data_IF_449464752514
#
_entry.id   IF_449464752514
#
_cell.length_a   1.000
_cell.length_b   1.000
_cell.length_c   1.000
_cell.angle_alpha   90.00
_cell.angle_beta   90.00
_cell.angle_gamma   90.00
#
_symmetry.space_group_name_H-M   'P 1'
#
loop_
_entity.id
_entity.type
_entity.pdbx_description
1 polymer ?
#
# COMPACT_ATOMS: atom_id res chain seq x y z
N UNK A 1 -21.35 -51.88 -51.02
CA UNK A 1 -19.65 -50.97 -51.23
C UNK A 1 -19.38 -49.61 -50.32
N UNK A 2 -19.23 -49.94 -49.35
CA UNK A 2 -18.53 -49.10 -48.10
C UNK A 2 -17.64 -47.93 -48.07
N UNK A 3 -17.83 -46.63 -48.52
CA UNK A 3 -16.57 -45.60 -48.54
C UNK A 3 -16.58 -44.73 -47.31
N UNK A 4 -16.22 -44.28 -45.95
CA UNK A 4 -16.12 -43.78 -45.38
C UNK A 4 -15.38 -42.63 -45.45
N UNK A 5 -16.64 -41.55 -44.90
CA UNK A 5 -16.08 -40.31 -44.89
C UNK A 5 -14.70 -40.18 -43.85
N UNK A 6 -13.57 -40.04 -44.25
CA UNK A 6 -12.48 -39.74 -43.33
C UNK A 6 -12.30 -38.37 -42.72
N UNK A 7 -12.69 -37.78 -41.32
CA UNK A 7 -12.97 -36.25 -40.85
C UNK A 7 -11.17 -36.28 -40.71
N UNK A 8 -10.70 -35.28 -41.97
CA UNK A 8 -9.37 -34.79 -41.31
C UNK A 8 -9.54 -34.13 -40.77
N UNK A 9 -9.00 -34.94 -39.36
CA UNK A 9 -8.64 -34.59 -38.26
C UNK A 9 -7.05 -33.99 -38.23
N UNK A 10 -6.58 -33.59 -38.99
CA UNK A 10 -5.13 -32.82 -39.39
C UNK A 10 -4.70 -31.54 -39.33
N UNK A 11 -5.54 -30.68 -38.57
CA UNK A 11 -5.34 -29.45 -38.79
C UNK A 11 -5.32 -28.68 -36.68
N UNK A 12 -4.66 -30.21 -35.88
CA UNK A 12 -4.54 -29.75 -34.52
C UNK A 12 -3.49 -30.48 -34.24
N UNK A 13 -2.22 -30.20 -34.83
CA UNK A 13 -1.37 -30.06 -34.29
C UNK A 13 -0.02 -29.53 -35.38
N UNK A 14 0.28 -28.18 -34.58
CA UNK A 14 1.93 -28.50 -33.95
C UNK A 14 2.57 -26.56 -33.23
N UNK A 15 1.55 -26.16 -32.95
CA UNK A 15 1.86 -24.72 -32.43
C UNK A 15 1.70 -24.20 -31.09
N UNK A 16 0.78 -25.14 -30.09
CA UNK A 16 0.22 -24.68 -28.97
C UNK A 16 0.76 -25.47 -28.06
N UNK A 17 2.16 -26.07 -27.64
CA UNK A 17 2.39 -26.40 -27.00
C UNK A 17 3.61 -25.17 -26.38
N UNK A 18 2.49 -24.49 -25.59
CA UNK A 18 2.27 -23.61 -24.19
C UNK A 18 3.33 -24.69 -22.88
N UNK A 19 3.76 -24.26 -22.10
CA UNK A 19 4.20 -24.64 -21.19
C UNK A 19 2.94 -25.39 -20.65
N UNK A 20 3.29 -26.66 -19.75
CA UNK A 20 1.84 -27.50 -19.34
C UNK A 20 1.12 -26.99 -18.16
N UNK A 21 -0.16 -26.49 -18.25
CA UNK A 21 -0.61 -25.56 -16.59
C UNK A 21 -1.09 -26.52 -15.56
N UNK A 22 0.44 -26.99 -14.95
CA UNK A 22 1.09 -27.17 -14.32
C UNK A 22 1.93 -26.90 -13.40
N UNK A 23 2.85 -25.76 -13.77
CA UNK A 23 3.68 -24.12 -13.15
C UNK A 23 3.42 -23.10 -13.41
N UNK A 24 1.82 -23.05 -13.89
CA UNK A 24 1.96 -20.87 -13.67
C UNK A 24 1.91 -21.26 -12.31
N UNK A 25 3.12 -21.03 -11.32
CA UNK A 25 2.87 -20.72 -9.90
C UNK A 25 2.20 -18.81 -9.90
N UNK A 26 0.95 -18.98 -9.80
CA UNK A 26 0.58 -17.58 -9.14
C UNK A 26 1.56 -17.17 -8.05
N UNK A 27 2.30 -16.38 -8.99
CA UNK A 27 3.49 -15.70 -7.56
C UNK A 27 2.84 -14.16 -7.03
N UNK A 28 2.36 -14.84 -6.10
CA UNK A 28 1.36 -13.93 -4.88
C UNK A 28 2.21 -13.00 -4.11
N UNK A 29 3.01 -12.92 -4.35
CA UNK A 29 4.49 -12.43 -3.51
C UNK A 29 3.28 -10.64 -4.03
N UNK A 30 3.31 -9.85 -2.64
CA UNK A 30 2.70 -8.90 -2.41
C UNK A 30 2.69 -7.91 -3.69
N UNK A 31 2.16 -7.36 -4.68
CA UNK A 31 1.52 -6.37 -5.58
C UNK A 31 2.30 -4.76 -5.48
N UNK A 32 2.40 -4.93 -4.01
CA UNK A 32 2.24 -4.02 -3.14
C UNK A 32 3.80 -3.77 -2.51
N UNK A 33 4.62 -2.67 -2.61
CA UNK A 33 5.64 -2.52 -1.40
C UNK A 33 5.40 -2.96 -0.07
N UNK A 34 6.02 -3.50 0.89
CA UNK A 34 6.34 -3.46 2.01
C UNK A 34 6.38 -2.03 2.80
N UNK A 35 7.23 -1.17 2.57
CA UNK A 35 7.21 0.24 2.86
C UNK A 35 6.03 0.69 2.83
N UNK A 36 5.23 0.56 1.75
CA UNK A 36 4.07 1.54 1.85
C UNK A 36 3.01 0.81 2.74
N UNK A 37 3.20 -0.39 2.85
CA UNK A 37 1.92 -1.45 4.20
C UNK A 37 2.50 -0.69 5.45
N UNK A 38 3.99 -0.60 5.91
CA UNK A 38 4.40 0.64 7.11
C UNK A 38 3.94 1.46 6.91
N UNK A 39 3.72 2.38 6.09
CA UNK A 39 3.29 3.48 6.17
C UNK A 39 1.83 3.88 6.44
N UNK A 40 1.10 2.70 5.74
CA UNK A 40 -0.48 2.81 5.63
C UNK A 40 -0.92 2.49 7.21
N UNK A 41 -0.01 1.16 7.81
CA UNK A 41 -0.47 1.24 9.29
C UNK A 41 0.20 1.80 10.22
N UNK A 42 1.16 3.10 9.74
CA UNK A 42 1.85 4.06 10.94
C UNK A 42 0.58 5.15 10.71
N UNK A 43 0.24 5.31 9.79
CA UNK A 43 -0.91 6.60 9.60
C UNK A 43 -2.02 6.58 10.53
N UNK A 44 -2.45 5.08 10.51
CA UNK A 44 -4.34 4.88 10.32
C UNK A 44 -4.13 4.87 12.08
N UNK A 45 -2.70 4.29 12.56
CA UNK A 45 -2.79 4.25 13.56
C UNK A 45 -2.36 5.86 14.63
N UNK A 46 -1.85 6.61 13.90
CA UNK A 46 -1.39 7.93 14.18
C UNK A 46 -2.83 8.84 14.15
N UNK A 47 -3.98 8.81 13.46
CA UNK A 47 -4.88 8.86 12.90
C UNK A 47 -5.51 9.26 14.50
N UNK A 48 -5.68 7.70 14.99
CA UNK A 48 -6.50 6.97 15.92
C UNK A 48 -5.79 7.47 16.97
N UNK A 49 -4.97 7.64 17.10
CA UNK A 49 -3.81 7.49 18.91
C UNK A 49 -3.56 8.93 18.90
N UNK A 50 -2.51 9.90 18.04
CA UNK A 50 -3.15 11.18 18.20
C UNK A 50 -3.85 12.49 18.64
N UNK A 51 -5.22 12.23 18.20
CA UNK A 51 -6.47 13.43 18.35
C UNK A 51 -6.93 12.35 19.45
N UNK A 52 -7.43 11.19 19.10
CA UNK A 52 -8.07 10.59 20.82
C UNK A 52 -7.31 10.75 21.60
N UNK A 53 -5.55 10.03 22.00
CA UNK A 53 -4.94 10.49 22.84
C UNK A 53 -4.79 11.79 23.40
N UNK A 54 -4.39 12.63 22.71
CA UNK A 54 -4.48 14.33 22.72
C UNK A 54 -5.96 14.79 23.95
N UNK A 55 -7.09 14.29 23.41
CA UNK A 55 -8.36 14.31 23.94
C UNK A 55 -8.16 13.99 25.41
N UNK A 56 -7.73 12.92 25.52
CA UNK A 56 -7.89 12.07 27.23
C UNK A 56 -6.49 12.73 27.94
N UNK A 57 -5.86 12.58 27.34
CA UNK A 57 -3.98 13.79 28.31
C UNK A 57 -4.92 14.51 28.48
N UNK A 58 -5.18 15.54 27.72
CA UNK A 58 -5.56 17.22 27.82
C UNK A 58 -7.21 17.16 28.95
N UNK A 59 -7.69 15.92 28.87
CA UNK A 59 -9.14 16.09 29.67
C UNK A 59 -8.80 15.79 30.97
N UNK A 60 -8.11 14.70 30.88
CA UNK A 60 -7.74 14.21 32.91
C UNK A 60 -6.26 15.22 33.78
N UNK A 61 -5.24 16.24 32.62
CA UNK A 61 -3.80 16.77 32.87
C UNK A 61 -4.53 18.44 32.88
N UNK A 62 -4.96 18.88 31.95
CA UNK A 62 -4.94 20.29 31.92
C UNK A 62 -6.59 20.93 32.05
N UNK A 63 -7.49 20.53 31.63
CA UNK A 63 -8.89 21.32 32.15
C UNK A 63 -9.60 20.33 33.12
N UNK A 64 -8.99 19.66 33.94
CA UNK A 64 -9.65 18.98 34.95
C UNK A 64 -11.21 18.90 34.36
N UNK A 65 -11.43 17.68 33.00
CA UNK A 65 -12.79 16.96 32.90
C UNK A 65 -13.62 18.38 31.99
N UNK A 66 -13.31 19.56 31.38
CA UNK A 66 -13.99 19.87 30.54
C UNK A 66 -13.57 19.79 28.83
N UNK A 67 -14.53 18.84 28.61
CA UNK A 67 -15.09 18.22 27.36
C UNK A 67 -14.23 19.05 25.99
N UNK A 68 -15.28 20.18 26.43
CA UNK A 68 -15.54 21.31 25.22
C UNK A 68 -13.79 21.65 24.98
N UNK A 69 -13.06 22.38 25.50
CA UNK A 69 -11.53 22.73 25.86
C UNK A 69 -10.30 21.66 24.76
N UNK A 70 -10.76 20.15 25.63
CA UNK A 70 -10.14 18.89 25.12
C UNK A 70 -10.47 18.68 24.27
N UNK A 71 -12.00 18.26 23.71
CA UNK A 71 -12.74 18.48 22.43
C UNK A 71 -11.83 19.60 21.30
N UNK A 72 -12.20 20.83 21.38
CA UNK A 72 -11.54 22.01 20.07
C UNK A 72 -10.02 21.52 20.60
N UNK A 73 -9.19 21.04 21.57
CA UNK A 73 -7.75 20.74 20.84
C UNK A 73 -7.40 19.63 20.69
N UNK A 74 -8.42 18.28 20.38
CA UNK A 74 -7.94 17.45 20.16
C UNK A 74 -9.00 17.39 18.04
N UNK A 75 -9.88 18.23 17.79
CA UNK A 75 -9.83 19.41 16.22
C UNK A 75 -8.70 19.58 16.07
N UNK A 76 -7.72 20.53 16.56
CA UNK A 76 -6.63 20.67 16.14
C UNK A 76 -5.66 20.06 16.38
N UNK A 77 -5.76 19.36 16.80
CA UNK A 77 -4.50 18.19 16.47
C UNK A 77 -4.97 17.36 15.29
N UNK A 78 -5.92 17.21 14.66
CA UNK A 78 -6.41 16.45 14.02
C UNK A 78 -5.97 16.99 12.49
N UNK A 79 -5.69 18.72 12.34
CA UNK A 79 -5.45 19.21 11.49
C UNK A 79 -3.50 18.99 11.71
N UNK A 80 -2.94 19.27 12.94
CA UNK A 80 -1.53 18.99 13.20
C UNK A 80 -1.35 17.24 12.16
N UNK A 81 -1.77 16.34 12.43
CA UNK A 81 -1.44 14.99 12.23
C UNK A 81 -1.67 14.98 10.60
N UNK A 82 -2.67 15.92 9.75
CA UNK A 82 -2.84 16.18 8.17
C UNK A 82 -1.62 16.81 8.04
N UNK A 83 -1.20 17.30 8.23
CA UNK A 83 -0.19 18.27 7.83
C UNK A 83 0.88 17.60 8.07
N UNK A 84 1.20 16.80 9.49
CA UNK A 84 2.32 15.59 9.47
C UNK A 84 2.35 14.36 8.55
N UNK A 85 1.17 14.06 7.90
CA UNK A 85 0.80 13.44 6.92
C UNK A 85 1.72 14.18 5.59
N UNK A 86 0.80 15.43 5.10
CA UNK A 86 1.79 16.42 3.76
C UNK A 86 3.31 15.98 4.32
N UNK A 87 3.53 16.23 5.32
CA UNK A 87 5.35 16.49 5.37
C UNK A 87 6.07 15.13 5.42
N UNK A 88 5.38 14.43 5.93
CA UNK A 88 6.07 13.00 6.10
C UNK A 88 6.04 12.21 4.37
N UNK A 89 4.93 12.81 3.41
CA UNK A 89 4.81 12.43 2.09
C UNK A 89 5.68 12.84 1.37
N UNK A 90 6.09 14.25 1.48
CA UNK A 90 7.21 15.32 1.14
C UNK A 90 8.39 14.18 0.91
N UNK A 91 8.66 14.01 2.65
CA UNK A 91 9.93 13.63 2.77
C UNK A 91 10.43 12.25 2.46
N UNK A 92 9.44 11.62 1.92
CA UNK A 92 9.48 9.97 1.07
C UNK A 92 9.77 10.37 0.03
N UNK A 93 8.57 11.44 -0.85
CA UNK A 93 9.27 11.45 -2.48
C UNK A 93 10.80 11.86 -2.28
N UNK A 94 11.18 12.38 -1.78
CA UNK A 94 12.68 13.41 -1.76
C UNK A 94 13.92 11.85 -1.43
N UNK A 95 13.21 11.06 -0.71
CA UNK A 95 14.13 9.66 -0.18
C UNK A 95 14.04 8.65 -1.66
N UNK A 96 12.91 8.40 -2.30
CA UNK A 96 13.03 7.81 -3.14
C UNK A 96 13.61 8.61 -4.55
N UNK A 97 14.01 9.59 -5.01
CA UNK A 97 14.77 10.41 -5.93
C UNK A 97 15.94 10.13 -5.73
N UNK A 98 16.46 10.22 -4.62
CA UNK A 98 17.80 10.16 -3.97
C UNK A 98 18.53 8.58 -4.33
N UNK A 99 17.48 7.77 -3.69
CA UNK A 99 18.24 6.00 -4.24
C UNK A 99 17.70 5.81 -5.70
N UNK A 100 16.72 6.82 -6.48
CA UNK A 100 16.70 6.46 -7.97
C UNK A 100 18.27 7.18 -8.38
N UNK A 101 18.24 8.05 -8.08
CA UNK A 101 19.72 8.61 -8.93
C UNK A 101 21.28 7.80 -8.67
N UNK A 102 20.90 7.48 -7.20
CA UNK A 102 22.33 6.62 -6.96
C UNK A 102 22.80 5.31 -7.31
N UNK A 103 21.26 4.71 -7.96
CA UNK A 103 21.02 3.47 -8.40
C UNK A 103 21.26 4.09 -10.12
N UNK A 104 20.84 5.10 -10.89
CA UNK A 104 21.22 5.24 -11.98
C UNK A 104 23.03 5.42 -11.81
N UNK A 105 23.36 6.13 -10.74
CA UNK A 105 25.16 6.73 -11.40
C UNK A 105 25.72 5.32 -10.87
N UNK A 106 25.31 4.29 -10.33
CA UNK A 106 26.28 2.96 -10.11
C UNK A 106 26.04 2.32 -11.32
N UNK A 107 25.03 2.37 -11.77
CA UNK A 107 24.85 1.51 -13.07
C UNK A 107 25.30 1.76 -14.96
N UNK A 108 25.89 2.99 -14.74
CA UNK A 108 26.98 3.73 -15.60
C UNK A 108 28.24 4.35 -15.18
#
# INVERSE_FOLDING_TARGET
>A
MTTRRNISEKTITEAQSGPPPSEQHSDTTPAVPASVIYKLLGFTVAMICAPIGSYFLLLNSVFAGNATYSGAFAAIMANVVLVGYIVVAMREDDSEKIEAEEKRKKSQ
#
